data_IF_398561773271
#
_entry.id   IF_398561773271
#
_cell.length_a   1.000
_cell.length_b   1.000
_cell.length_c   1.000
_cell.angle_alpha   90.00
_cell.angle_beta   90.00
_cell.angle_gamma   90.00
#
_symmetry.space_group_name_H-M   'P 1'
#
loop_
_entity.id
_entity.type
_entity.pdbx_description
1 polymer ?
#
# COMPACT_ATOMS: atom_id res chain seq x y z
N UNK A 1 -1.61 -47.48 16.91
CA UNK A 1 -0.01 -47.38 17.21
C UNK A 1 -0.27 -45.93 17.66
N UNK A 2 0.00 -45.18 18.70
CA UNK A 2 -0.26 -43.68 18.57
C UNK A 2 0.45 -42.60 17.87
N UNK A 3 0.25 -41.50 17.05
CA UNK A 3 0.37 -40.77 16.40
C UNK A 3 2.25 -40.15 16.86
N UNK A 4 2.92 -40.28 15.52
CA UNK A 4 4.43 -39.90 16.15
C UNK A 4 4.49 -38.74 16.17
N UNK A 5 4.79 -37.70 17.25
CA UNK A 5 4.36 -36.42 17.29
C UNK A 5 5.68 -35.78 16.99
N UNK A 6 6.70 -36.74 17.23
CA UNK A 6 8.17 -36.16 16.94
C UNK A 6 8.16 -35.71 15.11
N UNK A 7 7.45 -36.10 14.28
CA UNK A 7 7.58 -35.96 12.79
C UNK A 7 6.88 -34.78 12.83
N UNK A 8 5.93 -34.26 13.70
CA UNK A 8 5.15 -33.38 13.78
C UNK A 8 5.87 -31.75 14.09
N UNK A 9 6.48 -31.97 14.98
CA UNK A 9 7.50 -30.53 15.66
C UNK A 9 7.89 -29.70 14.73
N UNK A 10 8.98 -30.28 13.20
CA UNK A 10 9.30 -29.37 12.29
C UNK A 10 8.36 -28.69 11.68
N UNK A 11 7.50 -29.31 11.11
CA UNK A 11 5.70 -29.01 10.37
C UNK A 11 5.26 -27.85 11.19
N UNK A 12 5.43 -27.76 12.84
CA UNK A 12 5.29 -26.97 13.71
C UNK A 12 5.54 -25.64 13.91
N UNK A 13 6.85 -26.13 13.67
CA UNK A 13 8.03 -24.95 13.69
C UNK A 13 8.01 -23.69 12.76
N UNK A 14 7.68 -24.82 11.23
CA UNK A 14 7.71 -23.84 10.10
C UNK A 14 6.64 -23.24 10.24
N UNK A 15 5.46 -23.84 10.33
CA UNK A 15 4.40 -23.27 10.08
C UNK A 15 3.92 -22.17 11.26
N UNK A 16 4.67 -22.22 12.57
CA UNK A 16 5.15 -21.24 13.29
C UNK A 16 5.17 -19.70 12.90
N UNK A 17 6.82 -19.90 12.08
CA UNK A 17 7.96 -18.80 11.27
C UNK A 17 6.90 -18.39 10.44
N UNK A 18 5.96 -18.87 9.78
CA UNK A 18 5.43 -18.30 8.88
C UNK A 18 4.55 -17.74 8.72
N UNK A 19 3.66 -18.27 10.31
CA UNK A 19 2.49 -17.41 10.79
C UNK A 19 2.77 -16.00 11.28
N UNK A 20 4.15 -15.64 11.94
CA UNK A 20 4.64 -15.26 12.87
C UNK A 20 5.02 -13.91 11.60
N UNK A 21 5.57 -14.30 10.45
CA UNK A 21 6.23 -13.21 9.33
C UNK A 21 5.08 -12.20 8.71
N UNK A 22 3.60 -13.65 8.34
CA UNK A 22 2.59 -13.13 7.98
C UNK A 22 1.95 -12.07 8.82
N UNK A 23 1.82 -12.38 9.89
CA UNK A 23 1.45 -11.14 11.12
C UNK A 23 1.84 -9.81 11.33
N UNK A 24 4.18 -10.25 11.41
CA UNK A 24 4.44 -9.31 10.67
C UNK A 24 4.39 -8.00 9.83
N UNK A 25 4.45 -8.91 9.07
CA UNK A 25 4.44 -7.86 7.56
C UNK A 25 2.78 -7.31 7.28
N UNK A 26 1.53 -8.01 7.90
CA UNK A 26 0.31 -7.72 7.85
C UNK A 26 0.39 -5.66 8.86
N UNK A 27 0.78 -6.08 9.95
CA UNK A 27 0.86 -5.47 11.17
C UNK A 27 1.64 -3.87 10.44
N UNK A 28 2.86 -4.10 9.86
CA UNK A 28 4.26 -3.17 8.90
C UNK A 28 3.14 -2.68 8.31
N UNK A 29 2.46 -3.25 7.20
CA UNK A 29 1.76 -2.46 6.09
C UNK A 29 0.22 -1.62 6.34
N UNK A 30 -0.54 -2.17 7.77
CA UNK A 30 -0.93 -1.30 8.48
C UNK A 30 -0.67 -0.29 8.73
N UNK A 31 0.27 -0.37 9.80
CA UNK A 31 0.87 0.93 10.00
C UNK A 31 1.60 1.96 9.24
N UNK A 32 2.09 1.47 8.03
CA UNK A 32 2.56 2.40 7.23
C UNK A 32 1.41 3.28 6.19
N UNK A 33 0.19 2.53 6.39
CA UNK A 33 -0.83 2.75 5.72
C UNK A 33 -2.12 3.57 6.25
N UNK A 34 -1.39 3.71 7.75
CA UNK A 34 -3.01 5.11 8.33
C UNK A 34 -3.85 4.27 8.71
N UNK A 35 -3.37 2.97 9.20
CA UNK A 35 -3.98 1.83 9.59
C UNK A 35 -5.41 1.19 8.38
N UNK A 36 -4.97 1.75 7.63
CA UNK A 36 -6.30 0.83 6.28
C UNK A 36 -5.33 -0.36 5.49
N UNK A 37 -5.87 -1.42 5.05
CA UNK A 37 -5.52 -2.44 4.36
C UNK A 37 -4.92 -1.71 2.84
N UNK A 38 -3.66 -2.58 2.88
CA UNK A 38 -3.13 -2.06 1.20
C UNK A 38 -4.04 -2.26 -0.04
N UNK A 39 -3.72 -1.69 -0.74
CA UNK A 39 -4.11 -1.50 -2.02
C UNK A 39 -4.07 -2.43 -3.08
N UNK A 40 -4.22 -3.49 -3.38
CA UNK A 40 -3.61 -4.03 -4.57
C UNK A 40 -4.38 -4.10 -5.93
N UNK A 41 -3.43 -4.51 -7.18
CA UNK A 41 -4.34 -4.59 -8.55
C UNK A 41 -4.38 -2.61 -8.96
N UNK A 42 -3.95 -1.99 -8.23
CA UNK A 42 -4.09 -0.19 -8.82
C UNK A 42 -3.74 0.05 -9.96
N UNK A 43 -4.74 0.37 -11.07
CA UNK A 43 -4.56 1.19 -12.16
C UNK A 43 -4.47 2.32 -12.56
N UNK A 44 -4.16 2.82 -13.69
CA UNK A 44 -3.74 4.24 -13.77
C UNK A 44 -4.55 5.53 -13.34
N UNK A 45 -6.17 4.94 -13.33
CA UNK A 45 -6.97 5.52 -12.22
C UNK A 45 -6.98 5.91 -11.28
N UNK A 46 -6.65 4.95 -10.23
CA UNK A 46 -6.63 5.08 -8.95
C UNK A 46 -5.27 5.30 -8.66
N UNK A 47 -3.97 5.16 -9.47
CA UNK A 47 -2.71 6.03 -9.37
C UNK A 47 -3.33 7.75 -9.45
N UNK A 48 -3.45 7.94 -9.97
CA UNK A 48 -4.40 9.68 -9.98
C UNK A 48 -5.35 9.64 -9.06
N UNK A 49 -6.34 9.15 -8.60
CA UNK A 49 -7.04 9.54 -7.66
C UNK A 49 -6.56 9.70 -6.11
N UNK A 50 -5.37 8.59 -6.08
CA UNK A 50 -4.27 8.34 -4.72
C UNK A 50 -3.49 10.20 -4.70
N UNK A 51 -3.25 10.42 -6.03
CA UNK A 51 -2.39 11.91 -6.18
C UNK A 51 -3.25 12.83 -6.05
N UNK A 52 -4.55 12.72 -6.20
CA UNK A 52 -5.62 13.99 -5.90
C UNK A 52 -5.61 13.23 -4.54
N UNK A 53 -6.26 12.85 -4.08
CA UNK A 53 -6.82 12.37 -2.21
C UNK A 53 -5.42 12.70 -1.57
N UNK A 54 -3.61 12.88 -1.93
CA UNK A 54 -2.61 13.24 -1.40
C UNK A 54 -2.89 14.76 -1.86
N UNK A 55 -2.96 15.28 -2.61
CA UNK A 55 -3.38 16.70 -2.26
C UNK A 55 -4.84 17.32 -1.58
N UNK A 56 -5.25 16.46 -1.56
CA UNK A 56 -6.54 17.13 -0.55
C UNK A 56 -6.29 16.77 0.94
N UNK A 57 -5.28 15.94 1.46
CA UNK A 57 -5.79 14.99 2.47
C UNK A 57 -3.81 15.92 3.10
N UNK A 58 -3.39 15.49 2.05
CA UNK A 58 -1.52 15.52 2.41
C UNK A 58 -1.36 14.09 2.48
N UNK A 59 -1.59 13.42 2.61
CA UNK A 59 -1.70 12.05 2.77
C UNK A 59 -2.52 10.99 1.26
N UNK A 60 -1.26 9.81 0.69
CA UNK A 60 -2.35 9.04 -0.18
C UNK A 60 -3.19 8.29 0.35
N UNK A 61 -3.55 8.23 1.35
CA UNK A 61 -4.72 7.30 2.07
C UNK A 61 -5.96 8.39 2.89
N UNK A 62 -5.59 9.23 2.56
CA UNK A 62 -6.53 9.99 3.75
C UNK A 62 -7.70 10.48 2.78
N UNK A 63 -8.86 9.80 3.17
CA UNK A 63 -10.20 10.12 3.25
C UNK A 63 -10.60 11.89 3.02
N UNK A 64 -11.20 12.15 2.73
CA UNK A 64 -12.21 13.58 3.18
C UNK A 64 -13.75 13.99 2.84
N UNK A 65 -14.21 14.06 3.22
CA UNK A 65 -15.97 13.63 2.69
C UNK A 65 -16.30 15.54 3.09
N UNK A 66 -15.63 16.35 2.81
CA UNK A 66 -16.03 17.83 2.76
C UNK A 66 -16.76 18.29 1.91
N UNK A 67 -17.59 18.92 1.76
CA UNK A 67 -18.43 19.43 0.41
C UNK A 67 -17.68 20.78 0.24
N UNK A 68 -16.84 21.45 0.32
CA UNK A 68 -15.76 22.00 0.40
C UNK A 68 -14.51 22.13 0.30
N UNK A 69 -14.00 21.70 -0.87
CA UNK A 69 -12.41 21.31 -0.80
C UNK A 69 -11.49 22.46 -0.02
N UNK A 70 -10.49 21.78 0.36
CA UNK A 70 -9.37 23.46 1.35
C UNK A 70 -8.53 24.32 -0.51
N UNK A 71 -8.62 25.71 0.63
CA UNK A 71 -8.01 26.57 -0.26
C UNK A 71 -7.01 26.41 -1.35
N UNK A 72 -6.20 25.69 -0.74
CA UNK A 72 -5.05 25.09 -1.19
C UNK A 72 -4.60 24.45 -2.25
N UNK A 73 -5.94 23.36 -2.02
CA UNK A 73 -6.28 22.51 -3.58
C UNK A 73 -6.59 23.22 -4.81
N UNK A 74 -6.93 24.10 -4.92
CA UNK A 74 -6.79 25.43 -6.10
C UNK A 74 -5.03 25.96 -6.25
N UNK A 75 -3.93 25.55 -5.99
CA UNK A 75 -2.62 25.89 -6.31
C UNK A 75 -1.94 24.78 -6.13
N UNK A 76 -2.13 23.84 -5.70
CA UNK A 76 -1.51 22.74 -5.20
C UNK A 76 -1.68 21.84 -6.45
N UNK A 77 -2.35 21.61 -7.94
CA UNK A 77 -1.78 20.97 -9.08
C UNK A 77 -0.57 20.76 -9.71
N UNK A 78 0.19 19.90 -9.88
CA UNK A 78 1.25 19.33 -10.38
C UNK A 78 1.41 18.95 -11.89
N UNK A 79 2.14 19.33 -12.61
CA UNK A 79 1.98 18.54 -13.87
C UNK A 79 3.50 17.89 -14.06
N UNK A 80 3.52 16.78 -14.14
CA UNK A 80 4.41 15.86 -14.58
C UNK A 80 5.56 16.10 -15.67
N UNK A 81 7.05 16.90 -15.35
CA UNK A 81 7.83 17.08 -16.71
C UNK A 81 8.46 15.76 -16.70
N UNK A 82 8.55 14.82 -17.91
CA UNK A 82 9.11 13.93 -18.24
C UNK A 82 10.39 14.77 -19.16
N UNK A 83 11.60 14.07 -18.86
CA UNK A 83 12.70 13.86 -19.68
C UNK A 83 12.66 13.27 -21.13
N UNK A 84 13.06 14.25 -22.27
CA UNK A 84 13.03 13.60 -23.46
C UNK A 84 14.32 12.38 -23.98
N UNK A 85 13.68 11.61 -24.24
CA UNK A 85 14.28 10.69 -24.22
C UNK A 85 15.28 10.59 -25.79
N UNK A 86 16.42 11.55 -25.81
CA UNK A 86 16.77 11.79 -27.21
C UNK A 86 17.50 10.45 -27.39
N UNK A 87 16.80 9.53 -28.21
CA UNK A 87 17.38 7.99 -29.04
C UNK A 87 16.46 7.39 -29.31
N UNK A 88 15.51 7.13 -30.35
CA UNK A 88 14.95 6.01 -30.53
C UNK A 88 15.13 4.71 -30.52
N UNK A 89 15.07 4.34 -29.68
CA UNK A 89 14.82 2.46 -29.72
C UNK A 89 13.71 2.13 -28.59
N UNK A 90 12.34 1.93 -28.55
CA UNK A 90 11.77 0.97 -28.35
C UNK A 90 11.30 -0.24 -29.67
#
# INVERSE_FOLDING_TARGET
MPVPFESFIPFGIMSAMFVVTGVGINFAQTRRNEGKKPRYSMDDWDRKMMTRDKQLTGTPRGQNDAPVAPPEFKINSSWKVYRSLRNGVL
#
